data_IF_629108066138
#
_entry.id   IF_629108066138
#
_cell.length_a   1.000
_cell.length_b   1.000
_cell.length_c   1.000
_cell.angle_alpha   90.00
_cell.angle_beta   90.00
_cell.angle_gamma   90.00
#
_symmetry.space_group_name_H-M   'P 1'
#
loop_
_entity.id
_entity.type
_entity.pdbx_description
1 polymer ?
#
# COMPACT_ATOMS: atom_id res chain seq x y z
N UNK A 1 -21.41 -7.40 -55.72
CA UNK A 1 -21.51 -7.78 -54.29
C UNK A 1 -21.38 -9.66 -54.46
N UNK A 2 -20.29 -9.97 -54.32
CA UNK A 2 -20.24 -11.78 -53.95
C UNK A 2 -20.66 -11.75 -52.45
N UNK A 3 -21.53 -13.22 -52.32
CA UNK A 3 -21.76 -13.73 -51.48
C UNK A 3 -20.94 -13.67 -50.44
N UNK A 4 -19.58 -13.76 -50.01
CA UNK A 4 -18.58 -13.38 -49.66
C UNK A 4 -18.31 -12.51 -48.78
N UNK A 5 -18.25 -10.96 -49.72
CA UNK A 5 -18.51 -9.83 -49.79
C UNK A 5 -19.41 -9.18 -48.58
N UNK A 6 -20.88 -9.83 -49.24
CA UNK A 6 -22.07 -9.53 -48.32
C UNK A 6 -21.49 -9.88 -46.69
N UNK A 7 -21.05 -11.50 -46.49
CA UNK A 7 -20.80 -12.21 -45.24
C UNK A 7 -19.56 -11.38 -44.64
N UNK A 8 -18.74 -10.93 -45.34
CA UNK A 8 -17.26 -10.12 -44.77
C UNK A 8 -17.75 -8.90 -44.14
N UNK A 9 -18.85 -7.77 -45.02
CA UNK A 9 -19.22 -7.07 -44.81
C UNK A 9 -20.35 -6.63 -43.00
N UNK A 10 -21.00 -7.89 -43.47
CA UNK A 10 -22.46 -8.01 -42.26
C UNK A 10 -21.42 -8.80 -40.68
N UNK A 11 -20.31 -9.45 -41.18
CA UNK A 11 -19.56 -9.40 -40.27
C UNK A 11 -19.06 -8.54 -39.57
N UNK A 12 -18.30 -7.52 -40.71
CA UNK A 12 -17.22 -6.86 -39.94
C UNK A 12 -18.39 -5.32 -39.30
N UNK A 13 -19.21 -5.31 -39.97
CA UNK A 13 -20.49 -4.40 -39.55
C UNK A 13 -21.27 -4.91 -38.05
N UNK A 14 -21.48 -6.63 -37.81
CA UNK A 14 -22.03 -6.75 -36.48
C UNK A 14 -20.91 -6.76 -35.57
N UNK A 15 -19.59 -6.72 -35.40
CA UNK A 15 -18.75 -6.83 -34.87
C UNK A 15 -18.63 -5.44 -34.38
N UNK A 16 -17.91 -4.38 -35.85
CA UNK A 16 -17.74 -3.04 -35.73
C UNK A 16 -19.06 -2.40 -34.57
N UNK A 17 -20.61 -2.89 -34.69
CA UNK A 17 -21.69 -2.07 -34.68
C UNK A 17 -22.12 -2.76 -32.46
N UNK A 18 -21.31 -3.78 -31.96
CA UNK A 18 -20.57 -4.26 -30.93
C UNK A 18 -20.16 -3.86 -30.15
N UNK A 19 -19.28 -2.96 -30.76
CA UNK A 19 -17.80 -2.25 -30.23
C UNK A 19 -18.79 -0.55 -30.10
N UNK A 20 -19.70 -0.21 -30.78
CA UNK A 20 -20.32 1.63 -31.12
C UNK A 20 -21.31 1.66 -30.64
N UNK A 21 -22.40 0.49 -29.46
CA UNK A 21 -23.32 1.10 -28.79
C UNK A 21 -23.20 1.51 -27.85
N UNK A 22 -22.25 2.86 -27.25
CA UNK A 22 -22.53 3.34 -26.39
C UNK A 22 -21.12 4.57 -26.57
N UNK A 23 -20.67 5.32 -27.30
CA UNK A 23 -19.41 6.37 -27.37
C UNK A 23 -17.95 5.68 -27.00
N UNK A 24 -17.84 4.49 -27.01
CA UNK A 24 -16.57 3.77 -26.69
C UNK A 24 -15.19 3.20 -26.92
N UNK A 25 -16.05 3.46 -28.37
CA UNK A 25 -14.65 3.81 -29.36
C UNK A 25 -14.29 3.47 -30.43
N UNK A 26 -13.89 4.26 -31.46
CA UNK A 26 -13.26 4.52 -33.20
C UNK A 26 -12.55 3.20 -34.00
N UNK A 27 -12.75 3.60 -34.71
CA UNK A 27 -12.01 2.17 -35.79
C UNK A 27 -11.79 3.35 -37.22
N UNK A 28 -10.30 2.87 -37.03
CA UNK A 28 -9.21 3.46 -38.18
C UNK A 28 -8.50 2.12 -38.91
N UNK A 29 -8.66 2.17 -40.49
CA UNK A 29 -8.50 1.10 -41.53
C UNK A 29 -7.10 2.10 -42.59
N UNK A 30 -5.93 1.68 -42.27
CA UNK A 30 -5.22 1.86 -42.79
C UNK A 30 -4.77 0.67 -43.86
N UNK A 31 -3.54 1.55 -45.38
CA UNK A 31 -3.05 0.81 -46.00
C UNK A 31 -1.48 0.46 -45.48
N UNK A 32 -0.57 -0.83 -46.14
CA UNK A 32 0.67 -1.05 -45.83
C UNK A 32 1.17 0.09 -45.76
N UNK A 33 1.32 1.06 -46.07
CA UNK A 33 1.97 2.75 -46.38
C UNK A 33 1.19 3.47 -45.44
N UNK A 34 0.32 3.17 -44.66
CA UNK A 34 -0.19 3.87 -43.36
C UNK A 34 -1.24 5.31 -43.59
N UNK A 35 -1.91 4.67 -45.15
CA UNK A 35 -2.38 5.87 -45.89
C UNK A 35 -3.85 5.00 -45.20
N UNK A 36 -4.78 6.13 -45.12
CA UNK A 36 -6.09 6.03 -44.46
C UNK A 36 -6.94 6.07 -45.36
N UNK A 37 -7.41 4.60 -45.26
CA UNK A 37 -8.47 3.73 -46.25
C UNK A 37 -10.01 4.09 -45.56
N UNK A 38 -10.34 3.90 -44.01
CA UNK A 38 -11.42 4.43 -43.79
C UNK A 38 -11.20 5.03 -42.38
N UNK A 39 -12.42 5.56 -41.77
CA UNK A 39 -12.30 6.39 -40.30
C UNK A 39 -13.50 7.16 -39.99
N UNK A 40 -13.97 6.68 -38.72
CA UNK A 40 -15.27 6.93 -38.16
C UNK A 40 -14.89 8.68 -38.09
N UNK A 41 -15.74 9.16 -37.16
CA UNK A 41 -16.18 10.09 -36.77
C UNK A 41 -15.50 10.78 -35.29
N UNK A 42 -15.06 9.59 -34.77
CA UNK A 42 -14.47 10.07 -33.76
C UNK A 42 -12.84 9.56 -33.42
N UNK A 43 -12.44 8.46 -34.53
CA UNK A 43 -11.03 8.20 -34.91
C UNK A 43 -10.33 9.71 -35.78
N UNK A 44 -11.28 10.57 -36.36
CA UNK A 44 -10.99 11.45 -37.62
C UNK A 44 -11.41 12.35 -36.49
N UNK A 45 -11.34 12.54 -35.20
CA UNK A 45 -11.84 13.72 -34.53
C UNK A 45 -10.60 13.46 -33.17
N UNK A 46 -10.12 12.36 -32.84
CA UNK A 46 -8.60 12.14 -32.31
C UNK A 46 -7.32 12.51 -33.39
N UNK A 47 -7.39 12.01 -34.59
CA UNK A 47 -6.38 12.19 -35.27
C UNK A 47 -6.12 13.64 -35.54
N UNK A 48 -7.00 14.42 -35.55
CA UNK A 48 -6.30 15.86 -35.95
C UNK A 48 -5.95 16.20 -34.45
N UNK A 49 -6.19 15.78 -33.31
CA UNK A 49 -5.41 16.39 -32.17
C UNK A 49 -3.83 16.12 -32.43
N UNK A 50 -4.09 14.44 -32.68
CA UNK A 50 -2.43 14.39 -32.38
C UNK A 50 -1.29 14.02 -33.96
N UNK A 51 -0.25 14.35 -33.67
CA UNK A 51 0.62 14.32 -34.69
C UNK A 51 0.87 13.15 -34.64
N UNK A 52 1.51 12.00 -33.39
CA UNK A 52 2.60 10.98 -34.01
C UNK A 52 2.37 9.68 -33.30
N UNK A 53 1.22 9.44 -33.47
CA UNK A 53 0.61 7.69 -32.72
C UNK A 53 1.13 7.16 -33.74
N UNK A 54 0.86 7.52 -34.98
CA UNK A 54 1.71 6.04 -36.20
C UNK A 54 3.22 5.94 -36.08
N UNK A 55 4.11 6.92 -35.43
CA UNK A 55 5.40 6.77 -35.50
C UNK A 55 6.31 5.40 -34.59
N UNK A 56 5.02 5.07 -33.73
CA UNK A 56 5.55 4.29 -32.32
C UNK A 56 5.49 2.75 -32.62
N UNK A 57 4.99 2.66 -33.09
CA UNK A 57 4.74 1.25 -33.66
C UNK A 57 4.87 0.41 -35.21
N UNK A 58 5.96 -0.46 -35.01
CA UNK A 58 5.73 -1.20 -36.15
C UNK A 58 4.67 -1.90 -36.61
N UNK A 59 4.48 -2.21 -37.65
CA UNK A 59 2.81 -3.16 -38.15
C UNK A 59 3.10 -4.53 -37.49
N UNK A 60 2.40 -5.01 -37.75
CA UNK A 60 2.17 -6.47 -36.66
C UNK A 60 2.25 -7.28 -38.11
N UNK A 61 3.16 -8.23 -37.87
CA UNK A 61 3.18 -9.21 -39.24
C UNK A 61 1.57 -10.36 -39.29
N UNK A 62 1.43 -10.40 -40.35
CA UNK A 62 0.03 -10.76 -41.15
C UNK A 62 -0.54 -11.90 -39.75
N UNK A 63 -1.58 -11.90 -39.15
CA UNK A 63 -2.20 -13.02 -38.18
C UNK A 63 -1.66 -12.39 -36.97
N UNK A 64 -0.96 -11.23 -36.42
CA UNK A 64 -0.82 -10.91 -34.99
C UNK A 64 -1.27 -10.01 -34.68
N UNK A 65 -2.24 -10.10 -33.76
CA UNK A 65 -2.69 -8.96 -33.14
C UNK A 65 -1.57 -8.37 -32.16
N UNK A 66 -1.66 -7.24 -32.55
CA UNK A 66 -1.04 -6.23 -30.95
C UNK A 66 -1.94 -4.92 -30.11
N UNK A 67 -1.73 -5.31 -29.30
CA UNK A 67 -1.65 -4.49 -27.93
C UNK A 67 -0.97 -3.37 -27.95
N UNK A 68 -1.56 -2.24 -28.55
CA UNK A 68 -0.44 -0.81 -27.91
C UNK A 68 -1.22 -0.04 -26.71
N UNK A 69 -0.26 0.11 -25.87
CA UNK A 69 -1.29 0.82 -24.98
C UNK A 69 -0.27 2.36 -25.08
N UNK A 70 -1.06 2.99 -26.35
CA UNK A 70 -0.67 4.49 -26.35
C UNK A 70 -2.05 5.04 -25.84
N UNK A 71 -1.23 5.95 -24.61
CA UNK A 71 -2.33 6.84 -23.87
C UNK A 71 -2.31 8.48 -24.69
N UNK A 72 -3.23 8.45 -25.28
CA UNK A 72 -3.52 9.62 -25.82
C UNK A 72 -4.58 10.32 -25.42
N UNK A 73 -3.69 11.38 -24.55
CA UNK A 73 -4.25 12.54 -24.15
C UNK A 73 -5.13 13.59 -25.29
N UNK A 74 -6.17 13.16 -25.72
CA UNK A 74 -7.20 14.99 -26.09
C UNK A 74 -7.13 15.82 -25.55
N UNK A 75 -7.25 16.93 -26.20
CA UNK A 75 -7.65 18.07 -25.24
C UNK A 75 -8.64 18.25 -23.86
N UNK A 76 -9.76 17.27 -24.07
CA UNK A 76 -11.21 16.74 -23.49
C UNK A 76 -10.35 16.02 -22.50
N UNK A 77 -8.92 15.66 -22.41
CA UNK A 77 -8.78 14.78 -21.15
C UNK A 77 -9.14 13.27 -21.26
N UNK A 78 -9.48 13.22 -22.23
CA UNK A 78 -9.56 11.57 -22.63
C UNK A 78 -8.74 10.64 -22.88
N UNK A 79 -8.27 9.58 -22.44
CA UNK A 79 -7.58 8.63 -23.18
C UNK A 79 -7.84 7.41 -23.42
N UNK A 80 -7.25 7.28 -24.34
CA UNK A 80 -7.69 6.23 -25.70
C UNK A 80 -6.89 4.90 -25.52
N UNK A 81 -6.81 3.32 -25.58
CA UNK A 81 -6.11 2.73 -25.94
C UNK A 81 -6.62 2.35 -27.74
N UNK A 82 -5.08 2.22 -28.08
CA UNK A 82 -5.37 1.70 -29.34
C UNK A 82 -5.33 0.02 -29.91
N UNK A 83 -5.93 -1.09 -30.05
CA UNK A 83 -5.70 -2.00 -30.31
C UNK A 83 -5.45 -2.52 -31.88
N UNK A 84 -4.16 -2.73 -32.68
CA UNK A 84 -4.27 -2.78 -34.23
C UNK A 84 -4.13 -4.25 -34.21
N UNK A 85 -4.55 -5.28 -35.55
CA UNK A 85 -4.94 -5.90 -35.89
C UNK A 85 -4.73 -5.89 -37.54
N UNK A 86 -3.72 -6.75 -38.42
CA UNK A 86 -3.65 -6.70 -39.85
C UNK A 86 -4.52 -7.85 -40.85
N UNK A 87 -4.72 -7.61 -41.27
CA UNK A 87 -5.31 -8.48 -42.45
C UNK A 87 -4.82 -8.44 -44.16
N UNK A 88 -5.12 -9.30 -44.60
CA UNK A 88 -4.80 -9.13 -46.17
C UNK A 88 -6.06 -9.48 -47.34
N UNK A 89 -6.39 -8.26 -47.93
CA UNK A 89 -7.21 -8.61 -48.66
C UNK A 89 -6.86 -8.61 -50.42
N UNK A 90 -7.11 -8.42 -51.47
CA UNK A 90 -6.88 -8.19 -52.67
C UNK A 90 -6.13 -7.28 -52.76
N UNK A 91 -6.18 -6.08 -52.21
CA UNK A 91 -4.91 -5.09 -52.52
C UNK A 91 -4.05 -5.12 -51.77
N UNK A 92 -4.04 -6.21 -50.90
CA UNK A 92 -2.76 -6.30 -50.02
C UNK A 92 -3.31 -6.38 -48.21
N UNK A 93 -1.71 -5.91 -47.65
CA UNK A 93 -2.18 -5.76 -46.01
C UNK A 93 -2.58 -4.49 -45.96
N UNK A 94 -3.61 -4.92 -45.13
CA UNK A 94 -4.73 -3.76 -44.30
C UNK A 94 -4.09 -4.09 -42.95
N UNK A 95 -4.65 -2.44 -41.89
CA UNK A 95 -4.76 -2.67 -40.50
C UNK A 95 -5.65 -1.70 -40.28
N UNK A 96 -6.42 -2.89 -38.93
CA UNK A 96 -7.39 -2.03 -38.32
C UNK A 96 -6.77 -1.47 -37.13
N UNK A 97 -7.13 -0.50 -36.89
CA UNK A 97 -7.04 0.30 -35.55
C UNK A 97 -8.30 0.84 -34.73
N UNK A 98 -8.34 -0.40 -33.31
CA UNK A 98 -9.49 0.44 -32.89
C UNK A 98 -8.98 1.03 -31.38
N UNK A 99 -9.88 1.99 -31.43
CA UNK A 99 -9.55 2.88 -30.64
C UNK A 99 -10.90 2.83 -29.74
N UNK A 100 -9.73 2.30 -28.27
CA UNK A 100 -11.22 2.48 -26.92
C UNK A 100 -10.79 3.07 -26.12
N UNK A 101 -12.22 4.23 -25.71
CA UNK A 101 -11.73 5.03 -24.88
C UNK A 101 -11.93 4.56 -23.30
N UNK A 102 -10.60 4.57 -22.52
CA UNK A 102 -10.31 4.11 -21.44
C UNK A 102 -10.29 4.92 -20.29
N UNK A 103 -11.17 6.51 -20.48
CA UNK A 103 -10.98 7.46 -19.59
C UNK A 103 -11.34 6.78 -18.28
N UNK A 104 -12.85 5.90 -18.32
CA UNK A 104 -14.03 5.73 -17.09
C UNK A 104 -13.12 4.33 -16.82
N UNK A 105 -12.51 3.60 -17.04
CA UNK A 105 -11.70 2.81 -16.97
C UNK A 105 -11.11 2.90 -15.76
N UNK A 106 -9.94 4.08 -16.94
CA UNK A 106 -8.92 4.68 -15.79
C UNK A 106 -8.86 5.39 -14.57
N UNK A 107 -10.08 6.44 -14.47
CA UNK A 107 -10.80 6.77 -13.56
C UNK A 107 -11.37 5.98 -12.45
N UNK A 108 -11.99 4.52 -12.83
CA UNK A 108 -12.53 3.99 -11.79
C UNK A 108 -10.98 2.96 -11.15
N UNK A 109 -10.17 2.45 -12.12
CA UNK A 109 -8.98 2.08 -11.35
C UNK A 109 -8.18 2.68 -10.31
N UNK A 110 -7.85 4.02 -10.61
CA UNK A 110 -7.65 5.09 -9.67
C UNK A 110 -8.22 5.10 -8.13
N UNK A 111 -9.29 4.90 -8.53
CA UNK A 111 -9.97 5.13 -7.24
C UNK A 111 -10.40 4.01 -6.90
N UNK A 112 -10.35 2.84 -7.58
CA UNK A 112 -10.03 1.49 -6.67
C UNK A 112 -8.42 1.61 -5.85
N UNK A 113 -8.21 2.20 -6.56
CA UNK A 113 -6.43 2.31 -6.00
C UNK A 113 -5.92 2.86 -4.86
N UNK A 114 -7.04 4.40 -5.30
CA UNK A 114 -7.09 4.93 -3.85
C UNK A 114 -8.00 4.32 -2.81
N UNK A 115 -8.87 3.81 -2.77
CA UNK A 115 -9.17 2.91 -2.06
C UNK A 115 -8.48 1.98 -1.53
N UNK A 116 -8.21 0.98 -2.67
CA UNK A 116 -7.17 0.04 -1.73
C UNK A 116 -6.00 0.38 -0.95
N UNK A 117 -5.44 1.15 -0.83
CA UNK A 117 -4.45 2.06 -0.46
C UNK A 117 -4.76 2.28 0.70
N UNK A 118 -6.43 3.39 1.23
CA UNK A 118 -7.22 3.84 2.21
C UNK A 118 -7.27 2.43 2.52
N UNK A 119 -7.83 1.29 2.62
CA UNK A 119 -8.53 0.11 2.91
C UNK A 119 -7.16 -0.73 3.55
N UNK A 120 -6.14 -0.83 3.21
CA UNK A 120 -4.66 -0.86 3.29
C UNK A 120 -3.69 -0.36 4.56
N UNK A 121 -3.97 0.83 4.64
CA UNK A 121 -3.75 1.38 5.52
C UNK A 121 -4.55 1.22 6.87
N UNK A 122 -5.72 1.18 6.70
CA UNK A 122 -6.70 1.23 8.06
C UNK A 122 -6.47 -0.69 8.32
N UNK A 123 -6.11 -1.42 7.62
CA UNK A 123 -5.94 -2.86 8.16
C UNK A 123 -4.39 -2.77 8.50
N UNK A 124 -3.21 -1.79 8.26
CA UNK A 124 -1.96 -2.03 8.96
C UNK A 124 -1.77 -1.08 10.35
N UNK A 125 -2.68 -0.20 10.18
CA UNK A 125 -2.50 1.01 11.39
C UNK A 125 -3.17 0.65 12.51
N UNK A 126 -3.27 1.23 13.48
CA UNK A 126 -3.87 1.22 14.88
C UNK A 126 -4.66 2.64 14.88
N UNK A 127 -5.53 2.62 15.00
CA UNK A 127 -6.78 3.95 14.81
C UNK A 127 -6.51 5.24 16.26
N UNK A 128 -6.00 4.15 16.71
CA UNK A 128 -6.27 5.25 18.03
C UNK A 128 -4.59 6.34 17.99
N UNK A 129 -3.41 5.48 17.92
CA UNK A 129 -1.91 5.88 17.79
C UNK A 129 -1.32 6.12 16.60
N UNK A 130 -2.04 5.50 15.45
CA UNK A 130 -1.45 5.82 14.30
C UNK A 130 -0.49 5.05 13.71
N UNK A 131 0.55 3.91 15.61
CA UNK A 131 1.35 2.85 15.04
C UNK A 131 0.73 1.77 14.07
N UNK A 132 1.61 1.00 13.61
CA UNK A 132 1.36 -0.38 13.10
C UNK A 132 0.69 -1.18 14.51
N UNK A 133 -0.82 -1.82 13.47
CA UNK A 133 -1.13 -2.84 15.26
C UNK A 133 -0.84 -4.24 14.80
N UNK A 134 -1.56 -4.72 15.72
CA UNK A 134 -1.20 -6.55 15.62
C UNK A 134 -1.25 -7.24 14.40
N UNK A 135 -1.75 -6.78 13.68
CA UNK A 135 -2.22 -7.56 12.06
C UNK A 135 -0.86 -7.28 11.28
N UNK A 136 -0.41 -6.62 11.83
CA UNK A 136 0.91 -5.72 10.86
C UNK A 136 2.06 -6.51 11.51
N UNK A 137 2.07 -6.55 13.02
CA UNK A 137 3.09 -7.24 13.45
C UNK A 137 3.32 -8.56 13.32
N UNK A 138 2.18 -9.34 13.42
CA UNK A 138 1.81 -11.03 13.48
C UNK A 138 2.37 -11.05 11.50
N UNK A 139 1.89 -10.22 10.68
CA UNK A 139 2.71 -10.33 9.24
C UNK A 139 4.19 -10.38 9.31
N UNK A 140 4.44 -9.38 9.70
CA UNK A 140 6.06 -8.81 10.09
C UNK A 140 6.67 -10.11 10.38
N UNK A 141 6.57 -10.78 12.03
CA UNK A 141 6.76 -11.66 12.64
C UNK A 141 6.86 -12.73 11.62
N UNK A 142 5.97 -12.83 11.00
CA UNK A 142 5.87 -14.39 9.81
C UNK A 142 7.10 -14.30 8.74
N UNK A 143 6.64 -12.76 8.06
CA UNK A 143 7.88 -13.10 6.82
C UNK A 143 8.97 -12.02 6.48
N UNK A 144 9.14 -11.52 7.46
CA UNK A 144 10.44 -10.58 7.66
C UNK A 144 11.08 -10.90 8.85
N UNK A 145 10.60 -10.93 10.15
CA UNK A 145 11.68 -10.86 11.63
C UNK A 145 12.55 -11.75 11.58
N UNK A 146 12.35 -13.42 11.53
CA UNK A 146 12.95 -14.51 11.26
C UNK A 146 13.89 -14.60 10.27
N UNK A 147 14.07 -13.75 9.60
CA UNK A 147 15.07 -13.61 7.80
C UNK A 147 16.30 -13.08 8.31
N UNK A 148 15.70 -12.11 9.64
CA UNK A 148 17.12 -11.07 9.99
C UNK A 148 18.33 -11.20 10.49
N UNK A 149 19.62 -11.01 10.03
CA UNK A 149 21.01 -11.83 10.91
C UNK A 149 20.79 -11.42 12.53
N UNK A 150 20.32 -9.83 12.51
CA UNK A 150 20.46 -9.30 14.31
C UNK A 150 19.09 -8.20 14.02
N UNK A 151 18.47 -8.39 15.68
CA UNK A 151 16.90 -7.45 15.71
C UNK A 151 17.19 -7.77 17.06
N UNK A 152 16.77 -6.64 17.65
CA UNK A 152 15.71 -6.18 18.91
C UNK A 152 14.56 -5.87 18.79
N UNK A 153 13.81 -6.95 20.19
CA UNK A 153 13.05 -7.12 20.25
C UNK A 153 12.86 -6.24 22.03
N UNK A 154 11.54 -5.05 22.14
CA UNK A 154 11.38 -4.00 22.87
C UNK A 154 9.77 -4.63 23.42
N UNK A 155 9.45 -4.94 24.81
CA UNK A 155 8.17 -5.18 24.71
C UNK A 155 7.58 -4.42 25.71
N UNK A 156 6.31 -3.99 25.35
CA UNK A 156 6.43 -2.77 26.68
C UNK A 156 4.96 -2.60 26.35
N UNK A 157 4.42 -2.34 27.98
CA UNK A 157 3.15 -2.13 28.62
C UNK A 157 2.84 -0.97 29.55
N UNK A 158 2.22 -0.29 29.26
CA UNK A 158 1.69 0.92 29.69
C UNK A 158 1.01 0.53 31.20
N UNK A 159 1.25 1.41 32.13
CA UNK A 159 1.14 0.90 33.41
C UNK A 159 -0.35 2.17 33.51
N UNK A 160 -1.09 1.42 34.65
CA UNK A 160 -2.21 2.01 35.43
C UNK A 160 -3.69 2.90 34.29
N UNK A 161 -3.68 1.86 33.07
CA UNK A 161 -4.31 2.15 31.97
C UNK A 161 -5.51 1.98 33.06
N UNK A 162 -5.95 0.57 33.06
CA UNK A 162 -7.16 0.66 33.87
C UNK A 162 -7.74 2.06 35.05
N UNK A 163 -6.50 2.04 35.67
CA UNK A 163 -7.09 2.52 36.82
C UNK A 163 -7.21 4.58 36.50
N UNK A 164 -6.58 4.73 34.92
CA UNK A 164 -6.98 6.11 34.82
C UNK A 164 -8.43 6.44 33.95
N UNK A 165 -8.68 4.93 33.88
CA UNK A 165 -9.66 4.73 32.74
C UNK A 165 -10.78 4.97 33.40
N UNK A 166 -10.93 3.85 34.75
CA UNK A 166 -11.76 4.01 36.19
C UNK A 166 -12.19 5.34 36.56
N UNK A 167 -11.03 6.09 37.27
CA UNK A 167 -10.58 7.72 37.72
C UNK A 167 -11.34 8.59 36.83
N UNK A 168 -10.92 8.26 35.46
CA UNK A 168 -10.78 9.15 34.49
C UNK A 168 -11.57 9.96 33.15
N UNK A 169 -12.36 8.40 33.03
CA UNK A 169 -12.71 7.87 31.94
C UNK A 169 -11.93 7.67 30.59
N UNK A 170 -12.53 6.97 30.13
CA UNK A 170 -11.92 6.29 28.25
C UNK A 170 -11.51 7.72 27.73
N UNK A 171 -11.19 8.42 27.74
CA UNK A 171 -10.92 9.91 26.73
C UNK A 171 -9.23 10.19 27.44
N UNK A 172 -9.64 10.09 29.29
CA UNK A 172 -7.88 10.04 29.88
C UNK A 172 -7.49 8.99 29.51
N UNK A 173 -7.81 7.70 29.39
CA UNK A 173 -6.96 6.71 29.00
C UNK A 173 -6.25 6.56 27.41
N UNK A 174 -7.38 6.88 26.74
CA UNK A 174 -6.96 7.33 25.61
C UNK A 174 -5.75 8.31 25.01
N UNK A 175 -5.75 9.74 26.35
CA UNK A 175 -4.84 10.57 25.93
C UNK A 175 -3.40 9.94 26.22
N UNK A 176 -3.38 8.94 27.68
CA UNK A 176 -2.40 7.89 28.24
C UNK A 176 -1.60 7.38 27.04
N UNK A 177 -2.71 6.02 26.72
CA UNK A 177 -2.11 5.79 25.53
C UNK A 177 -1.24 6.64 24.19
N UNK A 178 -1.91 7.48 23.06
CA UNK A 178 -1.27 8.59 22.56
C UNK A 178 0.00 8.86 23.26
N UNK A 179 0.28 9.11 24.61
CA UNK A 179 1.27 9.85 24.84
C UNK A 179 2.73 9.08 25.13
N UNK A 180 2.07 7.28 25.46
CA UNK A 180 2.97 6.91 25.18
C UNK A 180 3.24 5.78 23.42
N UNK A 181 2.61 6.11 22.21
CA UNK A 181 3.03 6.12 21.18
C UNK A 181 3.59 6.98 20.69
N UNK A 182 3.46 8.52 20.94
CA UNK A 182 4.04 9.90 20.93
C UNK A 182 5.60 9.97 21.42
N UNK A 183 6.07 8.61 22.61
CA UNK A 183 7.53 8.24 22.56
C UNK A 183 8.17 7.45 21.92
N UNK A 184 7.46 6.30 21.17
CA UNK A 184 7.66 5.40 20.31
C UNK A 184 7.88 6.08 19.00
N UNK A 185 7.16 7.23 18.85
CA UNK A 185 7.54 7.93 17.35
C UNK A 185 8.38 8.60 17.04
N UNK A 186 9.38 8.85 18.20
CA UNK A 186 10.41 9.83 18.44
C UNK A 186 11.57 8.72 17.86
N UNK A 187 11.35 7.63 18.51
CA UNK A 187 12.52 6.79 18.17
C UNK A 187 12.61 5.99 17.23
N UNK A 188 10.97 6.02 15.88
CA UNK A 188 10.74 5.75 14.93
C UNK A 188 12.11 5.94 13.83
N UNK A 189 12.38 4.65 12.80
CA UNK A 189 13.67 5.27 12.08
C UNK A 189 12.71 4.09 11.03
N UNK A 190 13.49 4.35 9.80
CA UNK A 190 13.28 2.67 8.70
C UNK A 190 13.80 1.37 9.21
N UNK A 191 14.30 1.88 10.23
CA UNK A 191 14.62 -0.31 11.31
C UNK A 191 14.31 0.01 12.06
N UNK A 192 13.31 0.72 13.02
CA UNK A 192 13.30 0.33 14.05
C UNK A 192 11.46 0.77 13.60
N UNK A 193 10.78 -0.34 13.93
CA UNK A 193 9.30 0.00 14.08
C UNK A 193 8.41 -0.27 14.92
N UNK A 194 7.68 0.59 15.89
CA UNK A 194 6.86 0.35 16.39
C UNK A 194 5.63 -0.04 16.10
N UNK A 195 5.18 -1.23 17.44
CA UNK A 195 3.56 -1.62 16.97
C UNK A 195 2.65 -1.24 18.14
N UNK A 196 1.32 -1.39 18.05
CA UNK A 196 0.74 -1.81 19.14
C UNK A 196 -0.31 -2.91 18.92
N UNK A 197 -0.20 -3.83 19.81
CA UNK A 197 -0.44 -5.28 19.82
C UNK A 197 -1.87 -5.27 20.57
N UNK A 198 -1.57 -4.33 21.61
CA UNK A 198 -3.30 -4.61 23.12
C UNK A 198 -3.90 -3.50 22.81
N UNK A 199 -4.56 -3.42 24.39
CA UNK A 199 -4.76 -2.07 24.67
C UNK A 199 -3.59 -1.50 25.31
N UNK A 200 -3.01 -1.80 26.37
CA UNK A 200 -1.72 -0.98 26.97
C UNK A 200 -0.90 -2.10 26.23
N UNK A 201 -0.55 -2.63 25.55
CA UNK A 201 0.90 -3.59 24.65
C UNK A 201 1.15 -2.90 23.61
N UNK A 202 2.40 -2.25 23.72
CA UNK A 202 2.94 -1.94 22.85
C UNK A 202 4.80 -3.13 22.19
N UNK A 203 5.34 -3.42 20.88
CA UNK A 203 6.29 -3.56 21.12
C UNK A 203 6.89 -2.72 20.01
N UNK A 204 8.56 -2.76 19.95
CA UNK A 204 9.27 -1.98 19.41
C UNK A 204 10.41 -3.24 18.39
N UNK A 205 10.31 -3.30 17.60
CA UNK A 205 11.65 -4.09 17.11
C UNK A 205 12.30 -3.14 15.85
N UNK A 206 13.63 -3.35 15.97
CA UNK A 206 15.03 -2.88 15.47
C UNK A 206 15.53 -4.11 14.73
N UNK A 207 15.72 -3.60 13.68
CA UNK A 207 16.08 -4.40 12.55
C UNK A 207 17.39 -4.11 12.02
N UNK A 208 18.79 -5.27 12.18
CA UNK A 208 20.30 -4.59 11.60
C UNK A 208 20.85 -3.87 12.42
N UNK A 209 20.34 -4.37 14.00
CA UNK A 209 21.08 -3.31 15.35
C UNK A 209 21.94 -4.69 15.65
N UNK A 210 23.76 -3.83 16.50
CA UNK A 210 24.07 -4.61 17.50
C UNK A 210 23.18 -4.21 18.66
N UNK A 211 24.00 -5.21 19.59
CA UNK A 211 23.79 -5.13 21.27
C UNK A 211 23.65 -3.58 21.32
N UNK A 212 24.56 -2.69 21.12
CA UNK A 212 24.90 -1.04 21.86
C UNK A 212 24.22 -0.46 21.05
N UNK A 213 23.51 -0.28 20.16
CA UNK A 213 22.79 0.50 19.41
C UNK A 213 21.45 -0.30 20.07
N UNK A 214 20.98 -1.36 20.52
CA UNK A 214 19.67 -2.12 21.16
C UNK A 214 19.77 -0.88 22.33
N UNK A 215 20.75 -0.86 23.36
CA UNK A 215 20.37 -0.69 24.39
C UNK A 215 20.52 1.06 24.21
N UNK A 216 21.28 1.68 23.20
CA UNK A 216 21.19 2.88 22.96
C UNK A 216 19.26 3.37 22.63
N UNK A 217 18.80 2.60 21.52
CA UNK A 217 17.46 2.84 21.23
C UNK A 217 16.83 2.97 22.74
N UNK A 218 16.95 2.27 23.62
CA UNK A 218 16.32 1.94 24.71
C UNK A 218 16.21 3.33 25.65
N UNK A 219 17.98 3.71 25.81
CA UNK A 219 17.99 4.56 26.54
C UNK A 219 16.94 6.03 25.52
N UNK A 220 17.31 6.04 24.36
CA UNK A 220 17.09 7.48 23.93
C UNK A 220 15.01 7.82 23.87
N UNK A 221 14.46 6.64 24.15
CA UNK A 221 13.20 6.41 24.14
C UNK A 221 12.65 6.69 25.78
N UNK A 222 13.75 6.42 26.64
CA UNK A 222 13.42 6.40 28.13
C UNK A 222 13.63 8.23 28.34
N UNK A 223 14.47 8.55 27.97
CA UNK A 223 14.74 10.29 27.81
C UNK A 223 13.82 10.87 26.95
N UNK A 224 13.71 10.49 26.13
CA UNK A 224 12.25 11.13 25.33
C UNK A 224 10.84 11.02 25.95
N UNK A 225 10.35 9.72 26.46
CA UNK A 225 9.52 9.50 27.39
C UNK A 225 9.79 10.40 29.15
N UNK A 226 10.59 10.69 29.33
CA UNK A 226 10.82 11.51 30.44
C UNK A 226 10.24 13.12 30.29
N UNK A 227 10.89 13.40 28.98
CA UNK A 227 11.08 14.67 28.57
C UNK A 227 9.15 14.78 28.59
N UNK A 228 8.73 14.31 27.90
CA UNK A 228 7.30 14.14 27.10
C UNK A 228 6.19 14.15 28.50
N UNK A 229 6.48 13.74 29.79
CA UNK A 229 6.48 13.80 31.05
C UNK A 229 6.31 14.79 31.60
N UNK A 230 8.11 15.59 31.59
CA UNK A 230 7.77 17.16 31.73
C UNK A 230 7.44 18.32 31.32
N UNK A 231 7.07 17.67 29.87
CA UNK A 231 6.18 19.44 29.16
C UNK A 231 4.55 19.27 29.15
N UNK A 232 4.21 17.79 29.31
CA UNK A 232 2.80 17.77 29.27
C UNK A 232 2.47 17.34 30.68
N UNK A 233 2.89 17.72 31.84
CA UNK A 233 2.59 17.64 33.20
C UNK A 233 1.12 17.21 33.69
N UNK A 234 -0.32 16.86 32.43
CA UNK A 234 -1.62 16.89 33.10
C UNK A 234 -1.78 15.04 33.38
N UNK A 235 -1.22 14.28 32.57
CA UNK A 235 -1.20 12.69 32.53
C UNK A 235 0.56 12.38 32.49
N UNK A 236 0.63 11.87 33.52
CA UNK A 236 2.05 10.83 33.75
C UNK A 236 2.24 9.45 33.10
N UNK A 237 2.79 9.25 31.97
CA UNK A 237 3.26 8.08 31.67
C UNK A 237 4.06 7.49 32.11
N UNK A 238 4.25 6.25 32.57
CA UNK A 238 5.34 5.05 33.20
C UNK A 238 4.78 4.06 32.09
N UNK A 239 5.77 3.23 31.29
CA UNK A 239 5.62 2.39 30.65
C UNK A 239 6.88 0.97 31.46
N UNK A 240 6.62 -0.40 31.70
CA UNK A 240 7.22 -1.15 31.66
C UNK A 240 8.04 -1.55 30.53
N UNK A 241 9.23 -1.92 30.65
CA UNK A 241 9.82 -2.43 28.94
C UNK A 241 10.87 -3.26 29.21
N UNK A 242 10.50 -4.51 28.57
CA UNK A 242 11.87 -5.18 29.13
C UNK A 242 11.78 -5.89 27.22
N UNK A 243 13.63 -5.76 27.01
CA UNK A 243 13.91 -5.72 25.56
C UNK A 243 15.05 -7.51 25.53
N UNK A 244 15.40 -7.53 24.59
CA UNK A 244 15.90 -8.99 24.64
C UNK A 244 16.43 -8.51 23.04
N UNK A 245 17.99 -9.29 23.13
CA UNK A 245 18.30 -9.23 21.17
C UNK A 245 18.91 -10.41 20.60
N UNK A 246 18.48 -10.77 19.12
CA UNK A 246 18.66 -11.97 18.74
C UNK A 246 19.77 -11.61 17.78
N UNK A 247 20.72 -12.43 17.33
CA UNK A 247 22.19 -12.57 16.87
C UNK A 247 21.60 -13.82 16.14
N UNK A 248 22.76 -13.33 15.15
CA UNK A 248 22.85 -14.61 13.76
C UNK A 248 22.47 -15.81 14.22
N UNK A 249 21.42 -16.68 13.52
CA UNK A 249 20.50 -18.20 13.86
C UNK A 249 20.01 -17.70 15.59
N UNK A 250 19.51 -16.89 15.83
CA UNK A 250 18.29 -16.89 16.81
C UNK A 250 16.83 -17.56 16.59
N UNK A 251 16.66 -18.25 17.76
CA UNK A 251 15.50 -18.17 17.68
C UNK A 251 14.30 -17.14 18.14
N UNK A 252 13.38 -16.70 16.95
CA UNK A 252 12.64 -15.31 17.55
C UNK A 252 11.21 -15.82 18.87
N UNK A 253 10.75 -16.91 18.49
CA UNK A 253 10.37 -16.91 19.60
C UNK A 253 10.58 -16.81 21.37
N UNK A 254 12.03 -17.24 21.29
CA UNK A 254 12.49 -17.17 22.43
C UNK A 254 13.38 -15.85 22.91
N UNK A 255 13.70 -14.93 21.55
CA UNK A 255 13.62 -13.50 22.01
C UNK A 255 12.52 -12.64 22.21
N UNK A 256 11.73 -12.95 21.77
CA UNK A 256 10.06 -12.72 22.49
C UNK A 256 10.19 -13.23 23.53
N UNK A 257 9.90 -14.50 24.00
CA UNK A 257 9.80 -14.67 25.07
C UNK A 257 10.52 -14.08 26.34
N UNK A 258 12.08 -13.70 25.85
CA UNK A 258 12.47 -12.88 26.68
C UNK A 258 13.05 -11.61 27.29
N UNK A 259 12.40 -10.93 26.40
CA UNK A 259 11.86 -9.67 26.58
C UNK A 259 10.26 -9.33 27.42
N UNK A 260 9.26 -10.67 26.97
CA UNK A 260 8.24 -10.49 27.71
C UNK A 260 8.83 -10.98 28.89
N UNK A 261 9.95 -11.56 29.49
CA UNK A 261 10.43 -11.80 30.71
C UNK A 261 10.51 -10.35 31.52
N UNK A 262 11.50 -9.76 30.84
CA UNK A 262 12.05 -9.09 31.40
C UNK A 262 11.31 -7.66 31.34
N UNK A 263 9.87 -7.53 30.71
CA UNK A 263 8.90 -6.30 30.38
C UNK A 263 8.13 -6.65 32.16
N UNK A 264 8.06 -7.99 32.46
CA UNK A 264 7.09 -8.22 33.34
C UNK A 264 7.99 -8.55 34.70
N UNK A 265 9.16 -8.54 34.93
CA UNK A 265 9.72 -7.90 36.29
C UNK A 265 10.41 -6.36 35.95
N UNK A 266 10.32 -5.95 34.94
CA UNK A 266 10.27 -4.15 35.30
C UNK A 266 8.81 -4.06 36.00
N UNK A 267 7.93 -4.39 35.22
CA UNK A 267 6.76 -4.00 35.90
C UNK A 267 6.68 -3.96 37.40
N UNK A 268 7.14 -5.62 37.76
CA UNK A 268 7.00 -5.82 39.30
C UNK A 268 7.83 -4.91 40.13
N UNK A 269 8.89 -4.14 39.46
CA UNK A 269 10.02 -2.94 40.02
C UNK A 269 9.16 -2.11 40.06
N UNK A 270 8.95 -1.65 39.44
CA UNK A 270 7.74 -0.06 39.22
C UNK A 270 6.63 -0.20 39.95
N UNK A 271 5.86 -1.05 40.16
CA UNK A 271 4.69 -1.81 41.22
C UNK A 271 5.31 -1.41 42.62
N UNK A 272 6.17 -1.98 42.87
CA UNK A 272 6.78 -1.85 44.18
C UNK A 272 7.06 -0.73 44.67
N UNK A 273 7.82 -0.02 43.93
CA UNK A 273 8.26 1.31 43.94
C UNK A 273 7.36 2.61 44.74
N UNK A 274 6.36 1.85 44.07
CA UNK A 274 4.58 2.70 44.00
C UNK A 274 4.00 2.28 44.70
N UNK A 275 4.57 1.38 46.03
CA UNK A 275 3.61 0.73 46.82
C UNK A 275 1.95 -0.01 46.66
N UNK A 276 2.08 -0.60 45.33
CA UNK A 276 0.95 -0.76 45.01
C UNK A 276 0.74 -2.74 44.76
N UNK A 277 -0.39 -3.21 44.82
CA UNK A 277 -0.11 -4.55 45.51
C UNK A 277 0.36 -5.75 43.81
N UNK A 278 1.26 -6.37 44.12
CA UNK A 278 1.41 -7.57 43.28
C UNK A 278 0.20 -8.50 42.91
N UNK A 279 -0.79 -7.60 42.58
CA UNK A 279 -1.90 -8.79 41.83
C UNK A 279 -1.63 -8.90 40.18
N UNK A 280 -2.05 -10.59 39.37
CA UNK A 280 -1.86 -10.84 38.62
C UNK A 280 -3.33 -10.11 37.98
N UNK A 281 -3.23 -9.52 37.41
CA UNK A 281 -4.40 -8.82 36.33
C UNK A 281 -4.80 -10.53 35.15
#
# INVERSE_FOLDING_TARGET
MTEEETIKETYLNSVILSFFRDDIGGILITNEAGEIIYEDELTSFVQREKTNWKAACPPPREGQRREIWDLLNSEDKKTYMVITSSFTDEEGIKQIHHLVNTSLYMDLYRDISEYSKVLKTKKDYDDLTGLYNKGKFNEMKRTLFGKMQTLAVFNMDVNNLKQMNDNYGHEAGDRLIRKAAESLKRIEARNIIPFRVGGDEFIVVAIHVDSDAAEKIRKDWEEGLAELNRKDGDIYCEIACGFAFGEKGFNMDEVFAEADRRMYEDKKEKKIRAGQPLTRE
#
